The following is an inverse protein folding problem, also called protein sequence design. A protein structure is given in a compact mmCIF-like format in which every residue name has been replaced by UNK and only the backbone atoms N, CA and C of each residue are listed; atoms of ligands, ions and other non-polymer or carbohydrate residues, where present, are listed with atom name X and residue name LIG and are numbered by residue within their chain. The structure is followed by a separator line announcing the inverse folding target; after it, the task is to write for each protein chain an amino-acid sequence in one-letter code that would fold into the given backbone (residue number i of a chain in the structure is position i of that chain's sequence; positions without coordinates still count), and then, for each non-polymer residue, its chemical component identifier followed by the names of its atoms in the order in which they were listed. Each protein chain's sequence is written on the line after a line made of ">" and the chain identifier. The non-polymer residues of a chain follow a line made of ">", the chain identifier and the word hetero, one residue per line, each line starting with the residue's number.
data_IF_980071790708
#
_entry.id   IF_980071790708
#
_cell.length_a   1.000
_cell.length_b   1.000
_cell.length_c   1.000
_cell.angle_alpha   90.00
_cell.angle_beta   90.00
_cell.angle_gamma   90.00
#
_symmetry.space_group_name_H-M   'P 1'
#
loop_
_entity.id
_entity.type
_entity.pdbx_description
1 polymer ?
#
# COMPACT_ATOMS: atom_id res chain seq x y z
N UNK A 1 -24.43 -9.12 -6.62
CA UNK A 1 -24.91 -7.61 -5.71
C UNK A 1 -24.98 -6.99 -6.65
N UNK A 2 -26.71 -6.11 -6.73
CA UNK A 2 -26.71 -4.77 -8.30
C UNK A 2 -25.82 -3.59 -7.17
N UNK A 3 -25.40 -3.59 -8.48
CA UNK A 3 -23.60 -2.16 -8.32
C UNK A 3 -24.48 -0.59 -9.12
N UNK A 4 -25.33 -1.24 -9.56
CA UNK A 4 -26.08 0.12 -10.45
C UNK A 4 -25.62 -0.02 -12.12
N UNK A 5 -26.75 0.28 -12.99
CA UNK A 5 -26.74 0.35 -14.64
C UNK A 5 -25.66 -0.79 -15.14
N UNK A 6 -24.62 -1.15 -14.46
CA UNK A 6 -24.04 -2.57 -15.07
C UNK A 6 -23.52 -3.96 -14.21
N UNK A 7 -24.36 -4.88 -14.13
CA UNK A 7 -24.03 -6.14 -13.50
C UNK A 7 -22.49 -6.50 -13.39
N UNK A 8 -22.07 -5.81 -12.13
CA UNK A 8 -20.27 -6.40 -12.06
C UNK A 8 -20.28 -7.57 -10.95
N UNK A 9 -19.75 -8.81 -11.66
CA UNK A 9 -19.90 -9.86 -10.89
C UNK A 9 -18.22 -9.30 -10.00
N UNK A 10 -18.27 -10.77 -8.88
CA UNK A 10 -17.36 -10.50 -8.41
C UNK A 10 -16.50 -11.99 -7.86
N UNK A 11 -15.34 -12.23 -8.28
CA UNK A 11 -14.63 -12.77 -8.40
C UNK A 11 -13.53 -13.04 -7.41
N UNK A 12 -13.22 -13.42 -6.00
CA UNK A 12 -12.47 -13.56 -4.95
C UNK A 12 -10.86 -13.79 -5.73
N UNK A 13 -10.27 -12.59 -5.28
CA UNK A 13 -8.94 -13.26 -5.65
C UNK A 13 -7.80 -13.36 -4.92
N UNK A 14 -7.43 -14.72 -4.51
CA UNK A 14 -6.61 -15.38 -3.44
C UNK A 14 -5.61 -14.16 -3.18
N UNK A 15 -5.22 -13.96 -1.69
CA UNK A 15 -4.42 -13.23 -0.67
C UNK A 15 -4.99 -13.25 0.53
N UNK A 16 -3.80 -12.97 1.28
CA UNK A 16 -4.03 -12.72 2.79
C UNK A 16 -5.08 -12.10 3.60
N UNK A 17 -5.77 -10.82 2.44
CA UNK A 17 -6.59 -9.72 3.66
C UNK A 17 -7.98 -10.22 2.49
N UNK A 18 -8.47 -11.33 1.89
CA UNK A 18 -9.60 -11.60 1.37
C UNK A 18 -10.49 -10.39 1.02
N UNK A 19 -9.75 -9.28 0.66
CA UNK A 19 -11.01 -7.64 0.36
C UNK A 19 -9.96 -7.44 -0.87
N UNK A 20 -9.53 -8.33 -1.64
CA UNK A 20 -9.42 -8.22 -3.40
C UNK A 20 -10.05 -9.32 -4.24
N UNK A 21 -10.75 -8.59 -5.03
CA UNK A 21 -11.76 -8.93 -6.29
C UNK A 21 -11.03 -8.64 -8.01
N UNK A 22 -11.34 -10.04 -9.04
CA UNK A 22 -11.83 -9.45 -10.10
C UNK A 22 -12.95 -9.32 -10.23
N UNK A 23 -13.54 -8.40 -10.46
CA UNK A 23 -14.45 -7.33 -11.33
C UNK A 23 -14.63 -7.70 -13.06
N UNK A 24 -15.71 -8.22 -13.18
CA UNK A 24 -16.05 -8.59 -14.79
C UNK A 24 -17.89 -7.84 -14.98
N UNK A 25 -17.35 -7.36 -15.78
CA UNK A 25 -18.59 -6.35 -16.73
C UNK A 25 -18.91 -7.34 -17.44
N UNK A 26 -20.58 -7.20 -18.21
CA UNK A 26 -21.20 -8.02 -19.33
C UNK A 26 -20.35 -8.20 -20.65
N UNK A 27 -19.79 -6.75 -21.09
CA UNK A 27 -18.89 -6.21 -22.25
C UNK A 27 -17.72 -7.13 -21.98
N UNK A 28 -17.21 -7.76 -20.92
CA UNK A 28 -15.98 -8.57 -21.00
C UNK A 28 -14.90 -7.77 -20.37
N UNK A 29 -15.28 -6.60 -19.94
CA UNK A 29 -13.88 -5.90 -19.41
C UNK A 29 -13.73 -5.90 -17.58
N UNK A 30 -12.35 -5.93 -17.58
CA UNK A 30 -12.12 -6.33 -16.21
C UNK A 30 -11.79 -5.20 -15.29
N UNK A 31 -12.17 -5.45 -14.52
CA UNK A 31 -11.44 -4.38 -13.23
C UNK A 31 -10.97 -4.69 -11.57
N UNK A 32 -9.78 -4.22 -11.24
CA UNK A 32 -9.67 -4.79 -10.17
C UNK A 32 -10.10 -4.37 -8.79
N UNK A 33 -10.76 -5.14 -8.22
CA UNK A 33 -12.05 -4.09 -6.92
C UNK A 33 -11.27 -4.79 -5.69
N UNK A 34 -11.31 -3.87 -4.85
CA UNK A 34 -10.97 -3.56 -3.30
C UNK A 34 -11.82 -3.17 -2.66
N UNK A 35 -11.93 -3.90 -1.40
CA UNK A 35 -12.53 -3.44 -0.19
C UNK A 35 -11.80 -2.47 1.09
N UNK A 36 -12.51 -1.84 1.11
CA UNK A 36 -11.52 -0.81 2.50
C UNK A 36 -10.81 -0.42 2.18
N UNK A 37 -10.05 0.26 1.45
CA UNK A 37 -9.32 0.90 0.48
C UNK A 37 -8.96 2.44 1.27
N UNK A 38 -7.21 2.68 1.11
CA UNK A 38 -6.55 3.81 2.02
C UNK A 38 -7.16 4.83 1.12
N UNK A 39 -7.70 5.95 1.60
CA UNK A 39 -8.25 7.45 1.20
C UNK A 39 -6.87 7.64 0.61
N UNK A 40 -6.23 7.66 0.01
CA UNK A 40 -4.36 8.42 -0.46
C UNK A 40 -4.51 7.71 -1.62
N UNK A 41 -5.42 6.30 -1.95
CA UNK A 41 -5.30 5.71 -3.58
C UNK A 41 -5.47 6.59 -4.89
N UNK A 42 -6.54 7.63 -4.40
CA UNK A 42 -6.55 8.48 -5.47
C UNK A 42 -5.79 9.32 -5.87
N UNK A 43 -4.62 9.93 -5.01
CA UNK A 43 -3.53 10.06 -4.79
C UNK A 43 -2.37 9.64 -5.73
N UNK A 44 -2.23 8.38 -5.36
CA UNK A 44 -1.38 7.21 -5.55
C UNK A 44 -1.67 7.36 -7.24
N UNK A 45 -3.01 6.96 -7.24
CA UNK A 45 -3.14 6.71 -8.90
C UNK A 45 -2.56 7.71 -9.81
N UNK A 46 -2.98 9.46 -9.26
CA UNK A 46 -2.66 10.48 -10.14
C UNK A 46 -1.17 10.45 -9.73
N UNK A 47 -0.07 10.48 -9.43
CA UNK A 47 1.26 10.24 -9.03
C UNK A 47 1.49 8.85 -10.23
N UNK A 48 0.77 8.24 -10.58
CA UNK A 48 1.23 6.97 -11.54
C UNK A 48 1.83 6.36 -10.62
N UNK A 49 1.56 5.94 -9.72
CA UNK A 49 2.44 5.01 -8.55
C UNK A 49 1.53 4.04 -8.28
N UNK A 50 -0.04 4.04 -8.63
CA UNK A 50 -0.89 3.17 -8.47
C UNK A 50 -1.49 2.94 -9.89
N UNK A 51 -2.06 1.61 -9.93
CA UNK A 51 -3.38 1.67 -11.22
C UNK A 51 -3.87 2.88 -10.85
N UNK A 52 -4.64 3.19 -12.72
CA UNK A 52 -5.66 4.65 -12.61
C UNK A 52 -6.78 3.84 -12.00
N UNK A 53 -7.65 4.98 -11.51
CA UNK A 53 -8.80 4.89 -9.71
C UNK A 53 -10.02 5.36 -11.25
N UNK A 54 -10.73 4.07 -11.41
CA UNK A 54 -11.93 4.08 -12.02
C UNK A 54 -13.17 4.79 -11.45
N UNK A 55 -13.52 4.47 -10.41
CA UNK A 55 -14.33 4.60 -9.22
C UNK A 55 -14.52 4.41 -7.97
N UNK A 56 -14.94 5.59 -7.36
CA UNK A 56 -15.24 5.16 -5.78
C UNK A 56 -16.90 4.44 -5.41
N UNK A 57 -16.98 3.85 -4.55
CA UNK A 57 -18.32 3.56 -3.75
C UNK A 57 -19.06 3.14 -2.49
N UNK A 58 -19.54 3.80 -1.82
CA UNK A 58 -19.33 3.57 -0.43
C UNK A 58 -20.58 2.17 -0.21
N UNK A 59 -20.54 1.27 0.22
CA UNK A 59 -21.74 0.37 0.16
C UNK A 59 -22.97 0.67 1.30
N UNK A 60 -24.02 0.18 0.70
CA UNK A 60 -25.10 -0.24 2.33
C UNK A 60 -24.74 -0.36 3.92
N UNK A 61 -23.53 -1.13 3.83
CA UNK A 61 -22.94 -1.27 5.47
C UNK A 61 -21.82 -0.78 5.50
N UNK A 62 -21.97 0.09 5.00
CA UNK A 62 -20.71 1.45 5.64
C UNK A 62 -19.39 0.94 4.59
N UNK A 63 -18.86 0.25 4.29
CA UNK A 63 -17.83 -0.42 3.44
C UNK A 63 -17.30 0.53 2.16
N UNK A 64 -16.26 1.00 2.12
CA UNK A 64 -15.78 1.52 0.96
C UNK A 64 -15.53 0.61 0.25
N UNK A 65 -15.75 0.81 -1.53
CA UNK A 65 -15.68 -0.28 -2.45
C UNK A 65 -14.72 0.78 -3.48
N UNK A 66 -13.58 0.29 -4.25
CA UNK A 66 -13.10 0.52 -5.34
C UNK A 66 -12.66 -0.33 -6.31
N UNK A 67 -13.02 0.52 -7.06
CA UNK A 67 -12.14 -0.35 -8.38
C UNK A 67 -11.04 0.52 -9.28
N UNK A 68 -10.37 -0.30 -9.96
CA UNK A 68 -8.77 0.48 -10.34
C UNK A 68 -9.04 -0.27 -11.73
N UNK A 69 -8.04 0.19 -12.73
CA UNK A 69 -7.46 -0.59 -13.93
C UNK A 69 -6.84 -2.04 -13.82
N UNK A 70 -7.57 -2.80 -14.54
CA UNK A 70 -6.96 -4.16 -14.64
C UNK A 70 -5.73 -4.18 -15.46
N UNK A 71 -4.48 -4.38 -14.42
CA UNK A 71 -3.41 -4.60 -15.32
C UNK A 71 -3.29 -6.18 -15.47
N UNK A 72 -3.09 -6.05 -17.14
CA UNK A 72 -2.46 -7.57 -17.53
C UNK A 72 -0.76 -7.44 -17.72
N UNK A 73 -0.30 -8.68 -17.10
CA UNK A 73 0.95 -8.43 -17.21
C UNK A 73 1.52 -9.59 -16.28
N UNK A 74 3.15 -9.54 -16.30
CA UNK A 74 3.41 -10.49 -15.53
C UNK A 74 3.83 -10.06 -13.88
N UNK A 75 3.62 -10.89 -12.97
CA UNK A 75 4.24 -10.68 -11.56
C UNK A 75 5.43 -10.82 -11.33
N UNK A 76 6.16 -9.90 -10.64
CA UNK A 76 7.47 -9.62 -10.86
C UNK A 76 7.89 -10.87 -9.89
N UNK A 77 9.33 -11.09 -10.09
CA UNK A 77 10.02 -12.09 -8.66
C UNK A 77 11.20 -11.18 -8.41
N UNK A 78 11.57 -11.64 -7.23
CA UNK A 78 12.64 -11.23 -6.22
C UNK A 78 13.82 -10.44 -6.95
N UNK A 79 14.24 -10.93 -8.10
CA UNK A 79 15.37 -10.85 -9.28
C UNK A 79 14.65 -9.82 -9.59
N UNK A 80 13.69 -9.12 -10.32
CA UNK A 80 12.78 -7.97 -10.92
C UNK A 80 13.50 -6.78 -10.18
N UNK A 81 13.71 -6.80 -8.61
CA UNK A 81 13.11 -5.94 -8.05
C UNK A 81 14.06 -4.84 -7.57
N UNK A 82 15.74 -4.87 -8.70
CA UNK A 82 15.88 -3.91 -8.75
C UNK A 82 16.28 -3.16 -9.76
N UNK A 83 15.50 -3.26 -10.61
CA UNK A 83 14.96 -2.44 -11.93
C UNK A 83 15.08 -1.01 -12.02
N UNK A 84 15.66 -0.30 -12.49
CA UNK A 84 15.25 0.78 -13.00
C UNK A 84 14.00 1.65 -12.61
N UNK A 85 12.71 0.81 -13.43
CA UNK A 85 11.71 1.21 -12.96
C UNK A 85 11.09 1.60 -11.74
N UNK A 86 10.99 0.42 -10.82
CA UNK A 86 10.69 0.39 -9.65
C UNK A 86 11.53 1.25 -8.70
N UNK A 87 12.71 1.56 -9.37
CA UNK A 87 13.65 3.00 -8.19
C UNK A 87 12.70 3.55 -8.98
N UNK A 88 12.54 4.15 -10.27
CA UNK A 88 11.81 5.55 -10.71
C UNK A 88 10.42 5.58 -9.53
N UNK A 89 9.21 4.34 -9.50
CA UNK A 89 8.42 4.70 -8.79
C UNK A 89 8.41 4.79 -7.54
N UNK A 90 9.61 4.07 -6.97
CA UNK A 90 9.59 4.36 -5.65
C UNK A 90 10.27 6.21 -5.28
N UNK A 91 10.85 6.81 -6.31
CA UNK A 91 11.68 7.95 -5.99
C UNK A 91 10.51 9.23 -6.00
N UNK A 92 9.73 8.70 -7.33
CA UNK A 92 8.56 9.33 -7.38
C UNK A 92 7.35 9.60 -5.79
N UNK A 93 7.06 8.12 -5.44
CA UNK A 93 6.47 8.03 -4.19
C UNK A 93 7.10 9.14 -2.88
N UNK A 94 8.63 8.63 -2.94
CA UNK A 94 9.50 9.52 -1.76
C UNK A 94 9.59 11.13 -1.88
N UNK A 95 9.48 11.66 -3.16
CA UNK A 95 9.61 12.82 -3.33
C UNK A 95 8.33 13.62 -3.85
N UNK A 96 6.96 12.96 -3.42
CA UNK A 96 5.18 13.62 -3.54
C UNK A 96 4.78 14.37 -2.48
N UNK A 97 5.36 15.77 -2.88
CA UNK A 97 4.78 16.64 -2.05
C UNK A 97 3.20 16.63 -1.88
N UNK A 98 2.43 16.24 -3.17
CA UNK A 98 1.15 16.45 -2.91
C UNK A 98 0.41 15.33 -2.41
N UNK A 99 1.04 14.11 -2.53
CA UNK A 99 0.97 12.71 -1.20
C UNK A 99 0.69 13.11 -0.16
N UNK A 100 1.94 13.85 0.32
CA UNK A 100 2.57 14.10 1.79
C UNK A 100 1.61 15.06 2.43
N UNK A 101 1.01 15.91 1.57
CA UNK A 101 0.07 17.50 1.92
C UNK A 101 -1.26 16.29 2.20
N UNK A 102 -1.42 15.50 0.67
CA UNK A 102 -2.75 15.08 1.33
C UNK A 102 -2.74 13.61 3.01
N UNK A 103 -1.90 12.98 2.94
CA UNK A 103 -1.74 12.29 4.07
C UNK A 103 -1.61 12.93 5.30
N UNK A 104 -0.79 14.03 5.36
CA UNK A 104 -1.32 15.28 6.64
C UNK A 104 -3.07 15.96 6.55
N UNK A 105 -3.53 16.05 5.33
CA UNK A 105 -4.90 16.49 5.63
C UNK A 105 -6.07 15.37 5.61
N UNK A 106 -5.32 14.27 5.73
CA UNK A 106 -5.77 12.89 6.31
C UNK A 106 -5.49 12.21 7.55
N UNK A 107 -4.75 13.22 8.39
CA UNK A 107 -4.66 13.23 9.61
C UNK A 107 -3.34 12.06 10.17
N UNK A 108 -3.09 11.76 8.84
CA UNK A 108 -1.70 10.85 9.44
C UNK A 108 -0.72 11.63 9.83
N UNK A 109 -0.18 11.09 11.17
CA UNK A 109 0.89 11.67 11.47
C UNK A 109 2.25 10.96 11.18
N UNK A 110 3.50 11.54 11.06
CA UNK A 110 4.86 11.08 11.01
C UNK A 110 5.05 10.33 11.94
N UNK A 111 5.78 8.54 11.67
CA UNK A 111 6.06 8.10 12.73
C UNK A 111 7.62 8.58 12.49
N UNK A 112 8.94 8.39 13.63
CA UNK A 112 9.81 8.74 13.48
C UNK A 112 10.35 7.26 14.05
N UNK A 113 11.51 7.19 13.66
CA UNK A 113 12.52 5.92 13.45
C UNK A 113 12.51 5.26 15.14
N UNK A 114 11.88 6.06 15.82
CA UNK A 114 11.81 5.44 17.63
C UNK A 114 10.52 5.12 17.67
N UNK A 115 9.14 5.56 16.73
CA UNK A 115 7.88 4.74 17.09
C UNK A 115 8.32 3.73 16.49
N UNK A 116 8.28 3.95 15.33
CA UNK A 116 8.45 2.30 14.42
C UNK A 116 9.15 1.37 15.12
N UNK A 117 10.30 1.72 15.88
CA UNK A 117 10.73 0.32 16.52
C UNK A 117 10.52 0.28 17.77
N UNK A 118 9.57 1.01 18.27
CA UNK A 118 8.67 0.94 19.79
C UNK A 118 7.41 0.30 19.03
N UNK A 119 6.59 0.36 18.33
CA UNK A 119 5.50 -0.34 17.72
C UNK A 119 5.56 -1.74 17.01
N UNK A 120 7.06 -1.65 16.66
CA UNK A 120 7.28 -3.00 15.70
C UNK A 120 7.69 -4.14 17.39
N UNK A 121 8.11 -3.76 18.33
CA UNK A 121 8.25 -4.24 19.74
C UNK A 121 6.97 -4.48 20.45
N UNK A 122 6.35 -3.87 20.23
CA UNK A 122 4.92 -4.31 20.95
C UNK A 122 3.85 -5.10 20.26
N UNK A 123 4.37 -5.51 18.81
CA UNK A 123 3.30 -6.58 17.65
C UNK A 123 4.31 -7.06 17.44
N UNK A 124 5.71 -7.34 17.99
CA UNK A 124 6.61 -8.91 18.49
C UNK A 124 5.78 -9.63 18.95
N UNK A 125 5.53 -11.28 18.37
CA UNK A 125 5.28 -12.13 19.07
C UNK A 125 6.36 -12.62 20.82
N UNK A 126 5.40 -12.87 21.76
CA UNK A 126 6.05 -12.81 23.23
C UNK A 126 7.22 -13.61 22.91
N UNK A 127 7.68 -14.44 21.99
CA UNK A 127 8.94 -15.03 22.09
C UNK A 127 9.98 -14.29 21.70
N UNK A 128 9.84 -13.44 20.98
CA UNK A 128 10.49 -12.49 19.93
C UNK A 128 10.88 -11.76 21.02
N UNK A 129 9.94 -11.15 21.78
CA UNK A 129 9.91 -10.01 23.53
C UNK A 129 10.91 -10.24 24.13
N UNK A 130 11.34 -11.53 24.79
CA UNK A 130 11.99 -12.05 25.31
C UNK A 130 13.65 -12.60 25.09
N UNK A 131 13.33 -12.68 23.80
CA UNK A 131 14.77 -12.41 22.75
C UNK A 131 15.46 -11.98 23.14
N UNK A 132 16.62 -12.15 24.13
CA UNK A 132 17.76 -10.91 24.62
C UNK A 132 18.62 -10.29 23.44
N UNK A 133 19.27 -11.33 22.28
CA UNK A 133 19.70 -10.60 21.56
C UNK A 133 18.60 -8.98 20.32
N UNK A 134 17.53 -9.79 20.22
CA UNK A 134 16.91 -8.97 19.83
C UNK A 134 16.76 -7.51 19.96
N UNK A 135 16.66 -7.56 21.97
CA UNK A 135 16.32 -6.17 22.75
C UNK A 135 17.15 -5.45 22.51
N UNK A 136 18.59 -6.41 22.79
CA UNK A 136 20.04 -5.70 22.55
C UNK A 136 20.38 -4.39 21.01
N UNK A 137 19.39 -5.41 19.92
CA UNK A 137 19.48 -4.53 18.63
C UNK A 137 18.30 -3.81 18.81
N UNK A 138 17.33 -3.93 18.97
CA UNK A 138 16.48 -2.75 19.14
C UNK A 138 17.13 -0.91 19.98
N UNK A 139 17.87 -1.88 21.48
CA UNK A 139 18.49 -0.36 22.36
C UNK A 139 19.47 0.04 21.64
N UNK A 140 20.49 -1.03 20.94
CA UNK A 140 21.32 -0.41 20.01
C UNK A 140 20.68 0.77 18.87
N UNK A 141 20.29 0.46 18.10
CA UNK A 141 19.12 1.32 16.72
C UNK A 141 18.69 2.61 17.50
N UNK A 142 18.22 2.18 18.93
CA UNK A 142 17.77 3.67 19.27
C UNK A 142 18.45 4.57 20.03
N UNK A 143 19.70 4.28 20.44
CA UNK A 143 21.15 4.84 20.30
C UNK A 143 21.94 5.66 19.07
N UNK A 144 21.65 4.53 18.17
CA UNK A 144 22.47 4.99 16.96
C UNK A 144 21.42 5.95 15.73
N UNK A 145 20.09 5.65 15.97
CA UNK A 145 19.18 6.38 15.41
C UNK A 145 19.43 7.87 15.56
N UNK A 146 19.71 9.13 14.74
CA UNK A 146 19.98 10.23 15.17
C UNK A 146 18.91 10.67 14.93
N UNK A 147 18.64 11.75 16.07
CA UNK A 147 17.18 12.95 16.22
C UNK A 147 16.48 13.01 14.62
N UNK A 148 15.44 12.58 14.73
CA UNK A 148 14.05 12.88 13.51
C UNK A 148 13.95 14.28 13.53
N UNK A 149 14.48 14.71 12.07
CA UNK A 149 13.94 15.92 11.67
C UNK A 149 12.97 16.21 10.66
N UNK A 150 11.57 16.59 10.37
CA UNK A 150 10.81 16.71 9.89
C UNK A 150 11.16 17.22 8.46
N UNK A 151 11.95 17.87 7.91
CA UNK A 151 12.37 18.12 6.96
C UNK A 151 12.98 16.70 6.10
N UNK A 152 13.29 16.23 6.69
CA UNK A 152 13.77 14.68 5.92
C UNK A 152 12.74 13.44 5.97
N UNK A 153 11.15 14.20 6.27
CA UNK A 153 10.36 13.04 6.35
C UNK A 153 9.75 12.50 4.79
N UNK A 154 9.69 11.10 4.24
CA UNK A 154 9.21 11.20 3.21
C UNK A 154 8.01 9.84 3.72
N UNK A 155 7.17 9.75 2.39
CA UNK A 155 6.67 8.50 2.17
C UNK A 155 6.96 7.35 2.04
N UNK A 156 6.91 6.54 2.42
CA UNK A 156 7.44 4.91 2.20
C UNK A 156 6.20 4.18 1.61
N UNK A 157 6.65 3.16 1.02
CA UNK A 157 6.17 2.07 0.37
C UNK A 157 5.51 1.06 1.89
N UNK A 158 5.89 0.73 3.02
CA UNK A 158 5.50 -0.01 3.86
C UNK A 158 5.69 -1.82 3.22
N UNK A 159 5.31 -1.84 2.33
CA UNK A 159 5.21 -2.96 2.03
C UNK A 159 5.44 -3.32 0.79
N UNK A 160 7.28 -3.29 0.15
CA UNK A 160 7.69 -3.45 -0.86
C UNK A 160 7.98 -4.80 -1.48
N UNK A 161 7.21 -5.95 -1.32
CA UNK A 161 7.03 -7.23 -1.80
C UNK A 161 7.51 -7.13 -3.40
N UNK A 162 7.69 -8.10 -4.26
CA UNK A 162 7.51 -8.21 -5.69
C UNK A 162 6.25 -8.77 -6.18
N UNK A 163 5.58 -9.84 -4.94
CA UNK A 163 4.29 -9.62 -5.73
C UNK A 163 3.09 -8.57 -5.62
N UNK A 164 3.50 -7.53 -5.39
CA UNK A 164 2.70 -6.32 -5.40
C UNK A 164 3.29 -5.14 -6.56
N UNK A 165 3.95 -5.47 -7.40
CA UNK A 165 4.38 -5.49 -8.92
C UNK A 165 4.32 -6.04 -10.20
N UNK A 166 3.15 -5.99 -10.95
CA UNK A 166 3.52 -6.30 -12.42
C UNK A 166 3.77 -5.00 -13.37
N UNK A 167 4.18 -6.10 -14.17
CA UNK A 167 5.02 -5.69 -15.59
C UNK A 167 3.93 -5.82 -16.64
N UNK A 168 3.59 -4.62 -16.52
CA UNK A 168 2.85 -4.60 -18.02
C UNK A 168 3.43 -4.41 -19.13
N UNK A 169 2.90 -5.29 -20.80
CA UNK A 169 3.83 -4.70 -21.81
C UNK A 169 3.39 -3.20 -21.99
#
# INVERSE_FOLDING_TARGET
>A
MDLGDNELTLTPIPGKSGKAYMGSYPDGKRVFVKMNTSPILPGLAREQIAPQLLWTRRLADGRDMCAQEWLTGKILTPHDMNRKQIINILTRLHRSRPLMKQLSRLGYSMETPVDLLQSWKQEAPEVLKRHQYLNSVIDDLRRTVPGFREDHATIVHGDLRHSNWIETE
#
